data_IF_866467178061
#
_entry.id   IF_866467178061
#
_cell.length_a   1.000
_cell.length_b   1.000
_cell.length_c   1.000
_cell.angle_alpha   90.00
_cell.angle_beta   90.00
_cell.angle_gamma   90.00
#
_symmetry.space_group_name_H-M   'P 1'
#
loop_
_entity.id
_entity.type
_entity.pdbx_description
1 polymer ?
#
# COMPACT_ATOMS: atom_id res chain seq x y z
N UNK A 1 -10.94 -5.19 20.01
CA UNK A 1 -11.23 -5.34 18.85
C UNK A 1 -11.20 -4.44 17.62
N UNK A 2 -9.90 -3.52 17.14
CA UNK A 2 -9.84 -2.87 16.37
C UNK A 2 -10.79 -3.09 15.26
N UNK A 3 -11.93 -2.03 15.14
CA UNK A 3 -12.81 -2.36 13.63
C UNK A 3 -12.10 -1.94 12.40
N UNK A 4 -11.82 -2.90 12.01
CA UNK A 4 -10.88 -2.93 10.44
C UNK A 4 -11.61 -2.06 9.68
N UNK A 5 -12.49 -1.21 9.47
CA UNK A 5 -13.30 -0.81 8.20
C UNK A 5 -12.52 -0.04 7.67
N UNK A 6 -11.46 0.16 7.33
CA UNK A 6 -10.35 1.12 6.22
C UNK A 6 -10.66 0.49 5.27
N UNK A 7 -10.85 1.24 4.06
CA UNK A 7 -11.12 1.76 2.63
C UNK A 7 -10.37 0.23 2.21
N UNK A 8 -9.77 -0.51 1.99
CA UNK A 8 -8.72 -1.36 1.67
C UNK A 8 -8.22 -1.27 0.50
N UNK A 9 -8.68 -0.15 -0.39
CA UNK A 9 -8.10 0.05 -1.60
C UNK A 9 -8.15 1.45 -1.70
N UNK A 10 -7.12 1.76 -1.91
CA UNK A 10 -7.05 3.38 -2.29
C UNK A 10 -6.42 4.07 -3.41
N UNK A 11 -6.48 5.04 -3.94
CA UNK A 11 -5.62 5.80 -4.67
C UNK A 11 -4.12 6.13 -4.82
N UNK A 12 -4.11 6.53 -5.78
CA UNK A 12 -2.26 7.40 -5.35
C UNK A 12 -2.69 8.37 -4.62
N UNK A 13 -3.27 9.29 -4.31
CA UNK A 13 -3.00 10.02 -3.58
C UNK A 13 -3.00 10.23 -2.00
N UNK A 14 -3.97 9.09 -1.88
CA UNK A 14 -4.28 8.53 -0.52
C UNK A 14 -3.11 7.20 -0.01
N UNK A 15 -2.38 6.93 -1.49
CA UNK A 15 -1.14 6.25 -1.22
C UNK A 15 -0.50 6.69 -0.57
N UNK A 16 0.39 8.12 -1.44
CA UNK A 16 1.16 8.71 -0.62
C UNK A 16 1.38 8.96 0.37
N UNK A 17 -0.10 9.49 0.80
CA UNK A 17 -0.64 10.35 2.46
C UNK A 17 0.00 9.33 3.53
N UNK A 18 -0.18 7.93 3.13
CA UNK A 18 -0.38 6.86 3.74
C UNK A 18 1.58 5.98 3.98
N UNK A 19 2.22 5.96 2.94
CA UNK A 19 3.47 6.14 3.44
C UNK A 19 4.59 7.52 3.34
N UNK A 20 3.67 8.51 3.21
CA UNK A 20 5.22 9.78 3.32
C UNK A 20 5.84 9.82 1.85
N UNK A 21 5.75 8.78 1.11
CA UNK A 21 6.47 9.27 -0.18
C UNK A 21 5.89 10.47 -1.62
N UNK A 22 7.06 10.83 -1.90
CA UNK A 22 6.62 11.83 -3.38
C UNK A 22 6.36 10.60 -4.26
N UNK A 23 5.15 10.72 -5.52
CA UNK A 23 4.79 10.20 -6.18
C UNK A 23 5.21 8.87 -6.80
N UNK A 24 6.65 9.37 -7.49
CA UNK A 24 7.80 8.11 -8.17
C UNK A 24 8.24 7.15 -7.51
N UNK A 25 8.11 7.42 -6.17
CA UNK A 25 8.86 6.38 -5.40
C UNK A 25 7.88 5.92 -4.73
N UNK A 26 6.91 6.55 -3.99
CA UNK A 26 5.26 5.46 -4.08
C UNK A 26 4.83 4.65 -4.98
N UNK A 27 4.74 4.71 -6.13
CA UNK A 27 4.76 4.32 -7.15
C UNK A 27 5.31 2.62 -7.22
N UNK A 28 6.93 3.06 -7.54
CA UNK A 28 8.07 2.12 -7.35
C UNK A 28 7.62 0.93 -5.98
N UNK A 29 7.79 1.56 -5.30
CA UNK A 29 6.98 0.99 -3.45
C UNK A 29 6.00 0.22 -3.34
N UNK A 30 4.61 0.34 -4.11
CA UNK A 30 3.35 -0.35 -4.03
C UNK A 30 4.00 -1.23 -5.47
N UNK A 31 4.53 -1.29 -6.44
CA UNK A 31 4.99 -2.41 -6.62
C UNK A 31 5.49 -2.92 -6.74
N UNK A 32 6.78 -2.79 -5.64
CA UNK A 32 8.02 -4.03 -5.00
C UNK A 32 6.99 -4.68 -4.38
N UNK A 33 6.14 -4.05 -3.02
CA UNK A 33 5.06 -4.47 -2.50
C UNK A 33 4.41 -5.46 -2.88
N UNK A 34 3.56 -5.70 -4.27
CA UNK A 34 2.86 -6.00 -4.42
C UNK A 34 1.41 -5.93 -4.39
N UNK A 35 1.33 -4.13 -4.10
CA UNK A 35 -0.15 -3.90 -3.42
C UNK A 35 -0.73 -3.04 -4.45
N UNK A 36 -0.09 -2.56 -5.63
CA UNK A 36 -0.74 -2.21 -6.57
C UNK A 36 -1.52 -2.54 -7.33
N UNK A 37 -3.00 -2.79 -7.52
CA UNK A 37 -3.74 -3.15 -7.90
C UNK A 37 -4.45 -2.52 -9.46
N UNK A 38 -5.00 -3.27 -10.53
CA UNK A 38 -4.90 -2.43 -11.32
C UNK A 38 -6.58 -2.90 -11.37
N UNK A 39 -7.70 -2.33 -11.68
CA UNK A 39 -9.08 -2.36 -11.92
C UNK A 39 -9.83 -1.53 -13.36
N UNK A 40 -9.92 -2.09 -14.10
CA UNK A 40 -10.30 -1.08 -15.18
C UNK A 40 -9.52 -0.48 -15.55
N UNK A 41 -9.38 1.30 -15.77
CA UNK A 41 -8.74 2.34 -15.87
C UNK A 41 -8.21 2.63 -14.57
N UNK A 42 -8.66 2.40 -13.49
CA UNK A 42 -8.18 2.61 -12.08
C UNK A 42 -6.92 2.37 -11.59
N UNK A 43 -6.00 2.68 -11.35
CA UNK A 43 -4.68 2.47 -10.20
C UNK A 43 -4.82 2.76 -8.98
N UNK A 44 -5.44 1.48 -8.02
CA UNK A 44 -5.36 1.34 -6.56
C UNK A 44 -4.16 0.35 -5.76
N UNK A 45 -4.24 1.10 -4.26
CA UNK A 45 -3.47 -0.01 -3.85
C UNK A 45 -3.66 -0.55 -2.81
N UNK A 46 -3.75 -1.84 -2.70
CA UNK A 46 -4.21 -2.49 -0.99
C UNK A 46 -3.55 -2.44 -0.09
N UNK A 47 -3.86 -1.55 1.28
CA UNK A 47 -3.57 -1.49 2.24
C UNK A 47 -3.16 -2.40 3.03
N UNK A 48 -4.31 -3.86 3.10
CA UNK A 48 -4.18 -4.69 3.98
C UNK A 48 -2.75 -5.82 3.43
N UNK A 49 -2.70 -5.16 1.80
CA UNK A 49 -1.23 -6.48 1.29
C UNK A 49 0.03 -5.39 2.26
N UNK A 50 -0.22 -4.01 1.39
CA UNK A 50 0.87 -3.19 2.29
C UNK A 50 1.68 -3.80 3.74
N UNK A 51 0.42 -3.70 4.75
CA UNK A 51 0.81 -3.47 5.83
C UNK A 51 1.34 -5.01 6.08
N UNK A 52 0.83 -6.23 5.46
CA UNK A 52 1.25 -7.31 6.02
C UNK A 52 2.68 -7.05 4.72
N UNK A 53 3.39 -7.08 4.00
CA UNK A 53 4.50 -7.01 3.33
C UNK A 53 5.26 -6.03 4.11
N UNK A 54 4.74 -5.01 4.86
CA UNK A 54 5.67 -3.93 5.56
C UNK A 54 6.31 -5.02 6.97
N UNK A 55 5.10 -5.29 7.71
CA UNK A 55 5.18 -6.32 8.79
C UNK A 55 6.27 -7.78 8.58
N UNK A 56 6.29 -8.45 7.33
CA UNK A 56 7.41 -9.50 7.26
C UNK A 56 8.72 -8.43 6.86
N UNK A 57 9.02 -7.18 6.20
CA UNK A 57 10.05 -7.01 5.99
C UNK A 57 10.73 -6.27 7.21
N UNK A 58 9.70 -5.66 8.39
CA UNK A 58 10.47 -5.59 9.61
C UNK A 58 11.07 -6.91 10.29
N UNK A 59 10.17 -7.94 10.52
CA UNK A 59 10.22 -9.33 11.24
C UNK A 59 11.79 -9.92 10.48
N UNK A 60 11.89 -9.85 9.16
CA UNK A 60 13.16 -10.14 8.39
C UNK A 60 14.04 -9.52 8.45
N UNK A 61 14.64 -8.36 9.44
CA UNK A 61 15.33 -7.64 9.73
C UNK A 61 15.74 -7.76 11.34
N UNK A 62 14.98 -8.25 11.86
CA UNK A 62 15.18 -8.23 13.10
C UNK A 62 16.17 -9.85 13.29
#
# INVERSE_FOLDING_TARGET
MLENNKTRLVDLAAWMAYTGLGRNTAMKFGESLGCRVRIGRRVLYDLAVADREIDKLHEARQ
#
